data_IF_494621660688
#
_entry.id   IF_494621660688
#
_cell.length_a   1.000
_cell.length_b   1.000
_cell.length_c   1.000
_cell.angle_alpha   90.00
_cell.angle_beta   90.00
_cell.angle_gamma   90.00
#
_symmetry.space_group_name_H-M   'P 1'
#
loop_
_entity.id
_entity.type
_entity.pdbx_description
1 polymer ?
#
# COMPACT_ATOMS: atom_id res chain seq x y z
N UNK A 1 2.73 -4.89 -23.26
CA UNK A 1 2.10 -4.16 -21.66
C UNK A 1 2.41 -2.54 -22.27
N UNK A 2 1.45 -1.84 -21.22
CA UNK A 2 1.28 -0.59 -20.87
C UNK A 2 2.97 -0.24 -19.87
N UNK A 3 3.71 0.71 -20.02
CA UNK A 3 4.45 1.16 -19.61
C UNK A 3 4.39 0.71 -17.30
N UNK A 4 3.07 1.24 -17.32
CA UNK A 4 2.32 0.97 -16.08
C UNK A 4 2.28 -0.56 -15.47
N UNK A 5 2.05 -1.04 -16.33
CA UNK A 5 1.59 -2.51 -16.20
C UNK A 5 3.23 -3.00 -16.08
N UNK A 6 4.26 -3.07 -16.54
CA UNK A 6 5.63 -3.13 -16.55
C UNK A 6 5.88 -2.54 -15.20
N UNK A 7 5.96 -1.77 -14.71
CA UNK A 7 6.73 -0.72 -13.68
C UNK A 7 6.09 -1.93 -12.18
N UNK A 8 4.87 -1.86 -12.27
CA UNK A 8 4.11 -3.19 -11.22
C UNK A 8 4.08 -4.08 -11.09
N UNK A 9 4.76 -4.99 -12.10
CA UNK A 9 5.00 -6.17 -12.32
C UNK A 9 6.47 -6.73 -12.03
N UNK A 10 7.33 -5.63 -12.64
CA UNK A 10 8.89 -5.29 -11.55
C UNK A 10 8.70 -5.37 -10.31
N UNK A 11 7.58 -4.13 -9.56
CA UNK A 11 7.75 -4.11 -8.09
C UNK A 11 6.98 -5.31 -7.50
N UNK A 12 6.23 -6.23 -8.34
CA UNK A 12 6.11 -7.08 -7.56
C UNK A 12 7.08 -8.51 -7.26
N UNK A 13 7.45 -8.70 -8.54
CA UNK A 13 9.02 -8.85 -8.46
C UNK A 13 10.17 -9.15 -7.70
N UNK A 14 10.52 -7.82 -7.59
CA UNK A 14 11.62 -7.56 -7.01
C UNK A 14 10.87 -7.41 -5.34
N UNK A 15 9.93 -7.37 -4.61
CA UNK A 15 9.56 -7.76 -3.80
C UNK A 15 9.46 -9.30 -3.16
N UNK A 16 9.38 -10.06 -4.22
CA UNK A 16 9.33 -11.33 -4.03
C UNK A 16 10.80 -12.42 -3.97
N UNK A 17 11.86 -11.41 -5.21
CA UNK A 17 13.06 -11.67 -4.35
C UNK A 17 13.84 -11.00 -3.00
N UNK A 18 12.90 -9.84 -2.64
CA UNK A 18 13.59 -9.70 -1.02
C UNK A 18 12.93 -10.24 -0.33
N UNK A 19 11.85 -11.16 0.28
CA UNK A 19 11.32 -11.76 0.60
C UNK A 19 12.44 -13.15 0.99
N UNK A 20 12.37 -13.60 -0.46
CA UNK A 20 13.61 -14.80 -0.48
C UNK A 20 14.96 -14.61 0.45
N UNK A 21 15.55 -13.16 -0.08
CA UNK A 21 16.78 -12.50 0.29
C UNK A 21 16.84 -12.79 1.67
N UNK A 22 15.54 -12.18 2.63
CA UNK A 22 15.84 -11.47 3.64
C UNK A 22 16.05 -13.12 4.45
N UNK A 23 14.78 -14.43 4.03
CA UNK A 23 14.29 -15.24 4.98
C UNK A 23 15.88 -16.24 4.95
N UNK A 24 16.62 -15.93 3.27
CA UNK A 24 18.22 -17.18 3.48
C UNK A 24 19.30 -16.17 3.98
N UNK A 25 18.85 -14.73 4.56
CA UNK A 25 19.78 -13.62 5.18
C UNK A 25 19.93 -14.37 6.90
N UNK A 26 21.33 -14.69 6.57
CA UNK A 26 22.02 -14.57 8.55
C UNK A 26 22.00 -13.56 9.38
N UNK A 27 21.87 -12.09 8.66
CA UNK A 27 22.37 -10.71 8.88
C UNK A 27 21.36 -10.45 9.95
N UNK A 28 19.88 -10.60 9.36
CA UNK A 28 18.67 -10.20 9.87
C UNK A 28 17.99 -10.81 11.30
N UNK A 29 17.39 -10.36 12.49
CA UNK A 29 17.00 -10.91 13.15
C UNK A 29 15.70 -11.51 13.01
N UNK A 30 15.25 -12.49 13.80
CA UNK A 30 13.91 -13.12 13.39
C UNK A 30 12.87 -12.34 13.76
N UNK A 31 12.93 -11.32 14.68
CA UNK A 31 11.83 -10.22 14.82
C UNK A 31 11.91 -9.54 13.19
N UNK A 32 13.24 -8.85 12.96
CA UNK A 32 13.07 -7.84 11.99
C UNK A 32 12.63 -8.74 10.67
N UNK A 33 12.76 -9.84 10.22
CA UNK A 33 12.78 -10.63 9.13
C UNK A 33 11.13 -10.58 9.12
N UNK A 34 10.59 -11.20 9.96
CA UNK A 34 8.80 -11.10 9.93
C UNK A 34 8.32 -9.58 9.82
N UNK A 35 8.69 -8.92 10.52
CA UNK A 35 8.49 -7.46 9.78
C UNK A 35 8.80 -6.78 8.24
N UNK A 36 9.81 -7.04 7.97
CA UNK A 36 10.24 -7.14 6.36
C UNK A 36 9.46 -7.92 5.31
N UNK A 37 9.46 -9.01 5.94
CA UNK A 37 8.67 -10.42 5.17
C UNK A 37 7.02 -9.52 4.89
N UNK A 38 6.56 -9.26 5.93
CA UNK A 38 4.95 -8.68 6.39
C UNK A 38 4.57 -7.66 5.19
N UNK A 39 6.08 -6.50 5.30
CA UNK A 39 6.18 -5.40 4.81
C UNK A 39 5.90 -5.53 3.17
N UNK A 40 7.19 -6.19 2.19
CA UNK A 40 6.73 -6.69 1.07
C UNK A 40 5.62 -7.74 0.54
N UNK A 41 5.16 -8.65 1.69
CA UNK A 41 3.69 -8.90 0.99
C UNK A 41 2.59 -8.01 1.05
N UNK A 42 2.84 -6.74 2.03
CA UNK A 42 1.65 -5.86 1.76
C UNK A 42 2.29 -4.74 0.57
N UNK A 43 3.34 -5.01 -0.08
CA UNK A 43 3.98 -3.74 -0.92
C UNK A 43 2.77 -4.42 -2.60
N UNK A 44 2.92 -5.77 -2.50
CA UNK A 44 2.59 -7.03 -3.42
C UNK A 44 1.44 -6.90 -3.33
N UNK A 45 0.54 -6.87 -2.42
CA UNK A 45 -0.60 -6.54 -2.41
C UNK A 45 -1.66 -5.44 -3.17
N UNK A 46 -0.58 -4.20 -2.71
CA UNK A 46 -1.04 -2.98 -2.30
C UNK A 46 -1.03 -2.52 -4.73
N UNK A 47 0.41 -3.20 -4.71
CA UNK A 47 0.60 -3.41 -6.29
C UNK A 47 -0.16 -3.52 -7.02
N UNK A 48 -0.23 -4.52 -6.23
CA UNK A 48 -2.20 -5.55 -7.24
C UNK A 48 -2.72 -4.70 -7.45
N UNK A 49 -3.73 -3.91 -6.24
CA UNK A 49 -4.92 -2.95 -6.36
C UNK A 49 -4.53 -2.14 -6.95
N UNK A 50 -3.19 -1.51 -7.02
CA UNK A 50 -3.06 -0.45 -8.10
C UNK A 50 -3.44 -0.34 -9.59
N UNK A 51 -2.39 -2.17 -9.21
CA UNK A 51 -3.09 -2.90 -11.38
C UNK A 51 -4.39 -2.73 -11.28
N UNK A 52 -5.51 -3.41 -10.43
CA UNK A 52 -6.88 -3.27 -10.75
C UNK A 52 -7.18 -2.29 -10.83
N UNK A 53 -6.89 -1.04 -10.45
CA UNK A 53 -7.48 0.28 -10.43
C UNK A 53 -7.02 0.70 -11.53
N UNK A 54 -5.86 0.56 -12.44
CA UNK A 54 -5.49 0.81 -13.40
C UNK A 54 -6.59 0.36 -14.67
N UNK A 55 -7.02 -0.89 -14.55
CA UNK A 55 -7.74 -1.48 -15.57
C UNK A 55 -8.82 -1.42 -15.16
N UNK A 56 -9.68 -0.72 -14.09
CA UNK A 56 -10.91 -0.33 -13.93
C UNK A 56 -10.77 1.21 -14.42
N UNK A 57 -10.12 1.99 -14.94
CA UNK A 57 -9.77 3.22 -15.35
C UNK A 57 -10.01 3.11 -16.30
N UNK A 58 -11.51 4.39 -16.87
CA UNK A 58 -12.03 4.37 -18.34
C UNK A 58 -12.39 3.42 -18.76
N UNK A 59 -12.91 2.36 -18.50
CA UNK A 59 -14.41 1.28 -18.41
C UNK A 59 -15.13 1.42 -17.51
N UNK A 60 -16.81 1.21 -18.48
CA UNK A 60 -17.91 1.76 -18.08
C UNK A 60 -18.41 0.54 -17.15
N UNK A 61 -17.73 -0.58 -17.64
CA UNK A 61 -18.17 -1.91 -16.26
C UNK A 61 -17.42 -1.86 -14.83
N UNK A 62 -16.88 -0.96 -14.61
CA UNK A 62 -16.11 -0.68 -13.58
C UNK A 62 -16.53 0.18 -12.32
N UNK A 63 -17.38 -0.32 -11.48
CA UNK A 63 -18.07 0.67 -10.51
C UNK A 63 -17.13 1.68 -10.14
N UNK A 64 -17.53 2.88 -9.84
CA UNK A 64 -16.98 4.27 -9.32
C UNK A 64 -16.18 4.29 -8.11
N UNK A 65 -17.41 3.31 -7.09
CA UNK A 65 -17.10 2.96 -5.95
C UNK A 65 -15.62 1.94 -5.24
N UNK A 66 -16.07 0.70 -6.60
CA UNK A 66 -14.53 0.27 -6.45
C UNK A 66 -13.24 0.86 -6.57
N UNK A 67 -13.28 1.37 -7.82
CA UNK A 67 -11.93 2.38 -7.62
C UNK A 67 -11.59 3.04 -6.62
N UNK A 68 -12.60 4.00 -5.76
CA UNK A 68 -12.60 4.65 -4.77
C UNK A 68 -12.08 3.43 -3.42
N UNK A 69 -12.34 1.95 -3.50
CA UNK A 69 -12.16 1.54 -2.32
C UNK A 69 -10.32 0.47 -2.71
N UNK A 70 -10.28 0.64 -3.76
CA UNK A 70 -9.03 0.23 -4.28
C UNK A 70 -7.76 1.20 -3.35
N UNK A 71 -8.47 2.51 -3.84
CA UNK A 71 -7.27 3.55 -4.15
C UNK A 71 -7.46 4.10 -2.56
N UNK A 72 -8.57 3.86 -2.06
CA UNK A 72 -8.63 3.64 0.06
C UNK A 72 -7.53 3.25 0.94
N UNK A 73 -7.30 1.97 0.30
CA UNK A 73 -6.85 0.96 0.64
C UNK A 73 -5.37 1.09 0.29
N UNK A 74 -5.01 1.75 -0.93
CA UNK A 74 -3.81 2.01 -0.72
C UNK A 74 -2.90 3.00 -0.22
N UNK A 75 -3.65 3.84 0.19
CA UNK A 75 -3.36 5.99 0.53
C UNK A 75 -3.12 4.61 2.11
N UNK A 76 -4.41 4.41 2.69
CA UNK A 76 -4.17 3.81 4.00
C UNK A 76 -3.22 2.93 4.78
N UNK A 77 -2.47 2.20 3.66
CA UNK A 77 -1.42 1.14 4.38
C UNK A 77 -0.13 1.98 3.25
N UNK A 78 -0.17 2.71 2.93
CA UNK A 78 0.93 3.33 2.76
C UNK A 78 2.05 4.07 3.90
N UNK A 79 1.53 4.99 4.79
CA UNK A 79 2.38 4.87 6.30
C UNK A 79 2.22 4.06 7.23
N UNK A 80 1.47 2.89 7.04
CA UNK A 80 1.78 1.67 8.09
C UNK A 80 3.19 1.23 7.26
N UNK A 81 3.51 1.16 6.12
CA UNK A 81 4.79 0.27 5.76
C UNK A 81 6.20 1.01 6.58
N UNK A 82 5.76 2.31 6.46
CA UNK A 82 6.96 3.10 6.82
C UNK A 82 7.34 2.70 8.77
N UNK A 83 6.08 2.79 8.96
CA UNK A 83 6.16 2.55 10.57
C UNK A 83 6.50 0.63 10.91
N UNK A 84 6.08 -0.37 9.83
CA UNK A 84 6.61 -1.75 10.26
C UNK A 84 7.80 -1.47 10.11
N UNK A 85 8.71 -1.10 8.90
CA UNK A 85 9.79 -0.94 8.47
C UNK A 85 10.67 -0.34 9.79
N UNK A 86 10.53 0.72 10.39
CA UNK A 86 10.62 1.23 11.91
C UNK A 86 10.78 0.45 13.03
N UNK A 87 9.52 -0.60 12.88
CA UNK A 87 9.45 -1.58 14.09
C UNK A 87 10.22 -2.76 13.26
N UNK A 88 10.81 -3.01 12.45
CA UNK A 88 11.45 -4.33 11.90
C UNK A 88 12.96 -3.64 12.42
N UNK A 89 13.07 -2.78 12.21
CA UNK A 89 14.69 -2.26 12.14
C UNK A 89 15.44 -2.13 13.65
N UNK A 90 14.18 -1.57 14.23
CA UNK A 90 14.54 -1.40 15.85
C UNK A 90 13.13 -0.48 16.34
N UNK A 91 13.56 -0.55 17.65
CA UNK A 91 12.04 -0.01 18.84
C UNK A 91 11.27 1.38 18.56
N UNK A 92 10.09 1.14 18.18
CA UNK A 92 9.57 2.58 18.51
C UNK A 92 9.63 3.09 19.54
N UNK A 93 10.09 4.14 20.35
CA UNK A 93 10.04 4.69 21.71
C UNK A 93 8.52 5.08 21.63
N UNK A 94 8.12 5.30 20.78
CA UNK A 94 6.39 6.31 21.51
C UNK A 94 5.47 5.13 20.43
N UNK A 95 5.07 4.24 20.36
CA UNK A 95 4.45 3.23 19.56
C UNK A 95 3.17 3.86 19.40
N UNK A 96 2.39 4.34 20.90
CA UNK A 96 1.04 4.87 21.16
C UNK A 96 1.05 6.45 20.35
N UNK A 97 2.03 7.01 20.07
CA UNK A 97 2.16 8.15 19.35
C UNK A 97 1.98 8.50 17.67
N UNK A 98 2.48 7.08 17.29
CA UNK A 98 2.53 6.30 16.11
C UNK A 98 1.26 6.28 15.31
N UNK A 99 0.84 5.19 16.56
CA UNK A 99 -0.50 4.82 16.02
C UNK A 99 -1.55 5.48 15.73
N UNK A 100 -1.57 6.68 16.96
CA UNK A 100 -2.32 7.87 16.84
C UNK A 100 -2.53 8.77 15.79
N UNK A 101 -1.20 8.74 15.32
CA UNK A 101 -1.11 9.43 13.90
C UNK A 101 -1.75 8.95 12.54
N UNK A 102 -1.30 7.04 12.69
CA UNK A 102 -1.83 6.50 11.51
C UNK A 102 -3.47 6.68 11.93
N UNK A 103 -3.97 6.85 12.95
CA UNK A 103 -5.59 6.57 13.14
C UNK A 103 -5.87 8.21 12.58
N UNK A 104 -5.50 9.28 12.73
CA UNK A 104 -5.57 10.36 12.52
C UNK A 104 -5.83 10.47 11.12
N UNK A 105 -4.13 10.08 10.51
CA UNK A 105 -4.36 10.19 8.93
C UNK A 105 -5.32 9.20 8.21
N UNK A 106 -5.89 8.41 8.99
CA UNK A 106 -6.77 7.31 7.85
C UNK A 106 -7.97 7.94 8.15
N UNK A 107 -8.37 8.93 9.52
CA UNK A 107 -9.90 9.03 9.65
C UNK A 107 -9.67 10.58 9.03
N UNK A 108 -8.60 11.15 8.43
CA UNK A 108 -9.09 12.27 7.49
C UNK A 108 -9.43 11.54 5.94
N UNK A 109 -8.14 10.67 5.98
CA UNK A 109 -8.61 9.94 4.37
C UNK A 109 -10.52 9.30 4.14
N UNK A 110 -10.45 8.94 5.32
CA UNK A 110 -11.55 8.50 5.31
C UNK A 110 -12.97 9.58 5.55
N UNK A 111 -12.70 10.55 5.78
CA UNK A 111 -13.31 11.84 5.77
C UNK A 111 -13.77 12.78 4.40
N UNK A 112 -12.29 12.04 3.39
CA UNK A 112 -12.07 12.46 2.26
C UNK A 112 -13.22 12.10 1.08
N UNK A 113 -13.30 10.66 1.38
CA UNK A 113 -14.47 9.71 0.35
C UNK A 113 -15.94 10.90 0.07
N UNK A 114 -16.09 11.39 1.62
CA UNK A 114 -17.98 12.34 1.24
C UNK A 114 -17.28 13.55 0.52
N UNK A 115 -16.04 14.38 0.92
CA UNK A 115 -15.85 15.32 0.03
C UNK A 115 -15.28 15.77 -0.98
N UNK A 116 -15.05 14.42 -1.37
CA UNK A 116 -13.82 14.47 -2.75
C UNK A 116 -12.55 14.88 -2.50
N UNK A 117 -12.55 15.35 -1.60
CA UNK A 117 -10.89 16.18 -1.44
C UNK A 117 -9.87 15.72 -1.97
N UNK A 118 -9.32 14.29 -2.02
CA UNK A 118 -8.54 13.39 -1.87
C UNK A 118 -8.77 12.60 -3.32
N UNK A 119 -10.36 11.87 -3.38
CA UNK A 119 -10.90 10.95 -4.44
C UNK A 119 -11.49 12.02 -5.34
N UNK A 120 -10.88 12.88 -5.81
CA UNK A 120 -11.95 13.48 -7.67
C UNK A 120 -12.40 12.52 -8.39
N UNK A 121 -13.27 12.34 -8.55
CA UNK A 121 -13.40 11.79 -9.72
C UNK A 121 -14.40 12.42 -10.56
N UNK A 122 -13.27 12.73 -12.10
CA UNK A 122 -13.78 13.31 -13.31
C UNK A 122 -15.07 13.10 -13.68
N UNK A 123 -16.40 13.72 -13.83
CA UNK A 123 -17.42 13.39 -15.17
C UNK A 123 -17.11 13.07 -16.00
N UNK A 124 -16.04 13.58 -16.63
CA UNK A 124 -15.46 12.46 -18.02
C UNK A 124 -15.11 11.02 -17.52
N UNK A 125 -14.83 10.58 -16.96
CA UNK A 125 -14.51 8.99 -16.76
C UNK A 125 -15.62 7.95 -16.96
N UNK A 126 -16.48 8.56 -17.95
CA UNK A 126 -17.61 7.63 -18.07
C UNK A 126 -17.18 6.47 -19.47
#
# INVERSE_FOLDING_TARGET
MSFYSTVVLITIVLSIIMIVHINNSNIVTENARKGFCISFTIIIFVSFLEWLTYFADGKPLFPIWLHTLFSAIEFSIAPSLVVLWVYAIGNIKHSRIVIMFLLLYALIEFSSIWTGAIYYIDEGNH
#
